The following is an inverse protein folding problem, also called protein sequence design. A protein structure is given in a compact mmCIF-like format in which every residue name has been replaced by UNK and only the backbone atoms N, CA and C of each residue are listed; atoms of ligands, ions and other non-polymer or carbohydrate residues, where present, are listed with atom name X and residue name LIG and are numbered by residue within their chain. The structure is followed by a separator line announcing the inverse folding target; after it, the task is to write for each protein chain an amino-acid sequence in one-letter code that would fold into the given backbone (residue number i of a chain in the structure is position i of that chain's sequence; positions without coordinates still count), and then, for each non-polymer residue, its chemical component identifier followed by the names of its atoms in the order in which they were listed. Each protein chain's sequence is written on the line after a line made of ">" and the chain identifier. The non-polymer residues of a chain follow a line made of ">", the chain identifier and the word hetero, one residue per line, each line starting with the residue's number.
data_IF_694001216935
#
_entry.id   IF_694001216935
#
_cell.length_a   1.000
_cell.length_b   1.000
_cell.length_c   1.000
_cell.angle_alpha   90.00
_cell.angle_beta   90.00
_cell.angle_gamma   90.00
#
_symmetry.space_group_name_H-M   'P 1'
#
loop_
_entity.id
_entity.type
_entity.pdbx_description
1 polymer ?
#
# COMPACT_ATOMS: atom_id res chain seq x y z
N UNK A 1 -8.41 -15.21 1.58
CA UNK A 1 -7.32 -14.22 1.73
C UNK A 1 -6.31 -14.27 0.89
N UNK A 2 -5.91 -13.27 0.60
CA UNK A 2 -4.58 -12.94 -0.65
C UNK A 2 -3.68 -12.55 -0.28
N UNK A 3 -2.29 -13.36 -0.58
CA UNK A 3 -1.28 -13.63 0.06
C UNK A 3 -0.14 -13.41 -0.92
N UNK A 4 0.65 -12.51 -0.46
CA UNK A 4 1.97 -11.71 -0.97
C UNK A 4 3.22 -12.72 -0.74
N UNK A 5 3.30 -13.65 -1.27
CA UNK A 5 4.13 -14.98 -1.79
C UNK A 5 4.94 -15.00 -2.46
N UNK A 6 5.27 -14.03 -3.69
CA UNK A 6 6.18 -13.88 -4.62
C UNK A 6 7.40 -13.22 -4.54
N UNK A 7 7.46 -12.40 -2.74
CA UNK A 7 8.69 -11.79 -2.52
C UNK A 7 9.62 -12.83 -2.59
N UNK A 8 10.99 -12.32 -3.17
CA UNK A 8 12.83 -13.02 -3.11
C UNK A 8 13.29 -12.20 -1.51
N UNK A 9 13.21 -10.75 -2.05
CA UNK A 9 13.64 -10.30 -0.87
C UNK A 9 13.54 -9.67 0.44
N UNK A 10 11.98 -10.19 0.72
CA UNK A 10 11.40 -10.00 1.82
C UNK A 10 10.66 -11.14 2.26
N UNK A 11 10.99 -11.46 3.68
CA UNK A 11 10.47 -12.40 4.38
C UNK A 11 9.99 -11.77 5.89
N UNK A 12 9.28 -12.59 6.46
CA UNK A 12 8.41 -12.45 7.18
C UNK A 12 9.29 -13.71 7.97
N UNK A 13 9.79 -13.67 8.83
CA UNK A 13 10.79 -15.11 9.25
C UNK A 13 10.02 -15.64 10.57
N UNK A 14 9.17 -15.25 11.21
CA UNK A 14 8.46 -15.13 12.99
C UNK A 14 7.78 -13.99 13.05
N UNK A 15 6.72 -14.45 13.83
CA UNK A 15 5.90 -13.19 14.75
C UNK A 15 5.51 -13.73 16.04
N UNK A 16 5.65 -13.10 17.23
CA UNK A 16 4.70 -13.08 18.63
C UNK A 16 5.33 -11.96 19.26
N UNK A 17 4.47 -12.09 20.36
CA UNK A 17 4.17 -10.82 21.73
C UNK A 17 4.11 -9.57 20.62
N UNK A 18 2.92 -9.19 19.88
CA UNK A 18 2.95 -7.96 19.36
C UNK A 18 4.46 -7.60 18.62
N UNK A 19 5.44 -8.47 17.98
CA UNK A 19 6.31 -8.08 17.24
C UNK A 19 6.72 -8.88 15.84
N UNK A 20 7.07 -9.01 14.69
CA UNK A 20 7.29 -9.51 14.21
C UNK A 20 9.03 -9.26 13.33
N UNK A 21 9.54 -10.53 13.10
CA UNK A 21 10.84 -10.67 12.61
C UNK A 21 10.72 -11.00 11.04
N UNK A 22 11.51 -10.01 10.69
CA UNK A 22 11.68 -9.64 8.93
C UNK A 22 12.59 -9.70 8.60
N UNK A 23 12.76 -10.36 7.58
CA UNK A 23 14.29 -10.12 6.36
C UNK A 23 13.74 -9.05 5.54
N UNK A 24 14.88 -8.09 5.08
CA UNK A 24 14.44 -6.96 3.95
C UNK A 24 16.04 -6.74 3.64
N UNK A 25 16.04 -7.74 2.42
CA UNK A 25 17.18 -8.06 1.86
C UNK A 25 18.11 -8.76 2.12
N UNK A 26 19.10 -8.44 2.75
CA UNK A 26 20.30 -8.94 4.06
C UNK A 26 20.03 -8.31 4.99
N UNK A 27 19.37 -7.75 5.76
CA UNK A 27 19.06 -7.30 6.77
C UNK A 27 17.68 -7.75 7.76
N UNK A 28 17.98 -8.41 8.86
CA UNK A 28 17.00 -8.95 9.81
C UNK A 28 16.57 -7.46 10.45
N UNK A 29 14.95 -7.19 10.73
CA UNK A 29 14.64 -6.27 11.38
C UNK A 29 13.39 -6.36 12.70
N UNK A 30 13.23 -6.40 13.87
CA UNK A 30 11.80 -6.62 14.67
C UNK A 30 11.56 -4.95 14.63
N UNK A 31 10.03 -5.26 14.59
CA UNK A 31 9.26 -4.31 14.33
C UNK A 31 7.51 -4.78 14.92
N UNK A 32 7.14 -3.74 15.94
CA UNK A 32 5.70 -3.94 16.23
C UNK A 32 4.68 -4.57 15.29
N UNK A 33 3.71 -5.30 15.31
CA UNK A 33 2.77 -5.37 14.92
C UNK A 33 1.28 -5.62 15.96
N UNK A 34 0.28 -5.25 15.96
CA UNK A 34 -0.74 -5.00 16.60
C UNK A 34 -1.73 -6.40 16.50
N UNK A 35 -1.70 -6.83 15.36
CA UNK A 35 -2.23 -7.75 15.52
C UNK A 35 -1.38 -9.05 15.64
N UNK A 36 -0.55 -8.99 16.22
CA UNK A 36 0.19 -10.05 16.41
C UNK A 36 0.30 -10.37 18.10
N UNK A 37 -0.95 -10.41 18.45
CA UNK A 37 -1.59 -10.98 19.95
C UNK A 37 -1.15 -12.59 20.34
N UNK A 38 -0.61 -13.27 19.86
CA UNK A 38 -0.11 -14.65 20.29
C UNK A 38 0.86 -14.59 20.91
N UNK A 39 1.21 -15.33 21.84
CA UNK A 39 2.51 -15.43 22.62
C UNK A 39 3.08 -16.86 22.32
N UNK A 40 3.95 -16.65 21.03
CA UNK A 40 4.61 -18.33 20.99
C UNK A 40 6.08 -18.53 21.14
N UNK A 41 6.97 -19.61 21.29
CA UNK A 41 8.17 -19.17 21.14
C UNK A 41 9.45 -18.12 20.05
N UNK A 42 9.99 -18.00 20.83
CA UNK A 42 10.96 -16.49 19.86
C UNK A 42 12.16 -17.48 19.79
N UNK A 43 12.30 -18.63 18.99
CA UNK A 43 13.61 -19.91 18.57
C UNK A 43 14.15 -19.55 17.90
N UNK A 44 13.30 -19.18 16.51
CA UNK A 44 14.57 -18.02 15.39
C UNK A 44 15.40 -17.42 16.08
N UNK A 45 16.79 -17.61 15.50
CA UNK A 45 18.40 -16.93 15.43
C UNK A 45 18.19 -15.15 15.30
N UNK A 46 17.29 -14.99 14.69
CA UNK A 46 17.38 -13.29 13.97
C UNK A 46 16.43 -12.33 15.61
N UNK A 47 15.82 -12.91 16.31
CA UNK A 47 15.54 -12.54 17.28
C UNK A 47 16.30 -12.24 18.12
N UNK A 48 17.85 -12.75 18.14
CA UNK A 48 19.02 -12.41 19.27
C UNK A 48 20.02 -11.78 17.88
N UNK A 49 19.93 -11.74 16.73
CA UNK A 49 20.56 -11.17 16.27
C UNK A 49 20.10 -10.39 15.07
N UNK A 50 19.28 -9.33 15.33
CA UNK A 50 18.49 -8.43 14.19
C UNK A 50 19.68 -6.96 13.70
N UNK A 51 19.23 -6.94 12.81
CA UNK A 51 20.02 -5.43 12.40
C UNK A 51 19.46 -4.14 12.74
N UNK A 52 18.23 -3.93 13.40
CA UNK A 52 17.12 -2.88 13.83
C UNK A 52 16.35 -3.21 14.58
N UNK A 53 15.43 -2.99 15.55
CA UNK A 53 14.76 -3.28 15.86
C UNK A 53 14.33 -1.77 16.60
N UNK A 54 12.20 -1.81 16.20
CA UNK A 54 12.22 -0.32 16.81
C UNK A 54 10.97 -0.72 18.16
N UNK A 55 11.47 0.05 19.02
CA UNK A 55 10.80 -0.18 20.35
C UNK A 55 9.58 0.68 20.26
N UNK A 56 8.50 0.04 21.04
CA UNK A 56 7.15 1.06 20.98
C UNK A 56 7.24 1.97 22.66
N UNK A 57 7.16 3.00 22.64
CA UNK A 57 6.96 3.70 23.71
C UNK A 57 5.60 3.16 24.55
N UNK A 58 5.15 3.37 25.49
CA UNK A 58 4.00 2.97 26.11
C UNK A 58 2.86 4.40 26.31
N UNK A 59 3.79 5.39 26.07
CA UNK A 59 3.17 6.77 25.78
C UNK A 59 2.82 7.16 23.95
N UNK A 60 2.81 6.57 23.26
CA UNK A 60 2.86 6.70 21.84
C UNK A 60 4.07 6.65 21.16
N UNK A 61 4.22 6.27 20.09
CA UNK A 61 5.67 6.73 19.18
C UNK A 61 6.56 5.23 19.73
N UNK A 62 7.69 5.85 19.62
CA UNK A 62 8.60 4.79 19.74
C UNK A 62 9.69 4.86 19.16
N UNK A 63 11.26 4.50 19.32
CA UNK A 63 12.73 4.72 18.89
C UNK A 63 13.23 3.35 17.91
N UNK A 64 14.26 3.46 17.34
CA UNK A 64 14.55 2.55 16.41
C UNK A 64 16.04 2.57 17.04
N UNK A 65 16.75 1.59 17.71
CA UNK A 65 17.94 0.76 17.82
C UNK A 65 18.43 -0.25 16.93
N UNK A 66 19.73 0.29 17.05
CA UNK A 66 20.42 0.02 15.45
C UNK A 66 21.74 -0.82 16.00
N UNK A 67 21.45 -1.85 15.36
CA UNK A 67 23.01 -2.52 15.36
C UNK A 67 24.33 -3.00 14.32
N UNK A 68 23.53 -3.00 13.10
CA UNK A 68 24.22 -2.92 11.91
C UNK A 68 23.44 -2.89 10.74
N UNK A 69 22.98 -1.80 10.77
CA UNK A 69 21.72 -1.22 9.67
C UNK A 69 22.26 0.29 8.76
N UNK A 70 22.81 -0.01 7.33
CA UNK A 70 22.74 1.43 6.85
C UNK A 70 22.24 2.38 7.12
N UNK A 71 21.98 3.48 6.92
CA UNK A 71 20.96 4.87 6.44
C UNK A 71 20.08 4.14 5.84
N UNK A 72 20.17 3.62 4.53
CA UNK A 72 19.30 3.31 3.40
C UNK A 72 20.16 2.11 2.84
N UNK A 73 18.85 1.27 2.33
CA UNK A 73 19.42 -0.24 1.23
C UNK A 73 18.15 -0.05 0.32
N UNK A 74 18.41 -1.24 -0.49
CA UNK A 74 17.11 -1.30 -1.67
C UNK A 74 16.69 -2.90 -1.73
N UNK A 75 15.65 -3.42 -1.90
CA UNK A 75 14.60 -4.09 -2.20
C UNK A 75 14.48 -4.20 -3.33
N UNK A 76 13.92 -6.04 -4.01
CA UNK A 76 13.59 -5.74 -5.01
C UNK A 76 12.57 -6.90 -5.29
N UNK A 77 11.27 -6.33 -6.25
CA UNK A 77 10.44 -7.32 -6.42
C UNK A 77 9.85 -7.20 -8.18
N UNK A 78 10.44 -8.84 -8.19
CA UNK A 78 10.03 -8.57 -9.65
C UNK A 78 11.52 -7.73 -10.72
N UNK A 79 10.66 -6.58 -11.30
CA UNK A 79 11.22 -5.56 -11.88
C UNK A 79 11.36 -4.33 -11.02
N UNK A 80 11.11 -4.44 -10.05
CA UNK A 80 10.40 -2.76 -9.29
C UNK A 80 11.80 -2.91 -8.44
N UNK A 81 12.24 -2.05 -8.26
CA UNK A 81 13.41 -1.39 -6.85
C UNK A 81 12.93 0.02 -6.39
N UNK A 82 12.87 -0.80 -4.82
CA UNK A 82 12.60 0.25 -3.83
C UNK A 82 13.54 0.45 -2.81
N UNK A 83 14.15 1.76 -2.60
CA UNK A 83 14.96 2.78 -1.65
C UNK A 83 14.34 2.45 -0.51
N UNK A 84 14.93 2.17 0.75
CA UNK A 84 14.44 1.64 2.01
C UNK A 84 15.20 2.58 3.35
N UNK A 85 14.17 2.83 3.87
CA UNK A 85 15.30 3.38 5.51
C UNK A 85 14.54 3.59 6.47
N UNK A 86 15.07 3.76 7.64
CA UNK A 86 13.89 3.41 8.87
C UNK A 86 14.09 5.12 8.83
N UNK A 87 12.25 5.16 9.07
CA UNK A 87 12.12 6.47 9.27
C UNK A 87 10.73 6.62 10.05
N UNK A 88 10.18 7.48 10.24
CA UNK A 88 9.20 7.84 11.16
C UNK A 88 8.54 6.93 11.96
N UNK A 89 8.15 6.58 13.38
CA UNK A 89 7.58 5.36 13.69
C UNK A 89 8.22 3.94 13.27
N UNK A 90 7.67 2.96 13.11
CA UNK A 90 8.18 1.90 12.79
C UNK A 90 7.69 1.70 11.65
N UNK A 91 8.40 2.51 10.45
CA UNK A 91 8.40 2.25 8.90
C UNK A 91 9.27 2.00 8.40
N UNK A 92 9.25 1.67 7.16
CA UNK A 92 10.77 1.53 6.47
C UNK A 92 10.17 2.22 5.10
N UNK A 93 9.65 2.47 4.54
CA UNK A 93 8.89 2.80 3.65
C UNK A 93 7.99 2.10 2.57
N UNK A 94 7.84 1.10 2.79
CA UNK A 94 7.43 -0.11 1.90
C UNK A 94 6.34 -1.40 3.02
N UNK A 95 5.09 -1.36 2.07
CA UNK A 95 3.81 -2.32 2.66
C UNK A 95 4.00 -3.37 1.73
N UNK A 96 5.11 -4.20 2.00
CA UNK A 96 5.41 -5.69 1.53
C UNK A 96 3.99 -6.85 0.65
N UNK A 97 2.57 -6.82 1.95
CA UNK A 97 2.08 -7.04 1.33
C UNK A 97 0.80 -6.55 0.43
N UNK A 98 1.20 -5.54 -0.10
CA UNK A 98 0.70 -5.25 -1.26
C UNK A 98 1.21 -5.44 -2.37
N UNK A 99 1.89 -6.37 -2.33
CA UNK A 99 2.44 -7.11 -3.81
C UNK A 99 1.59 -8.30 -4.68
N UNK A 100 0.49 -8.61 -3.54
CA UNK A 100 -0.47 -9.19 -4.16
C UNK A 100 -1.51 -8.51 -4.90
N UNK A 101 -1.58 -7.15 -4.54
CA UNK A 101 -2.69 -6.41 -5.33
C UNK A 101 -1.76 -6.00 -6.68
N UNK A 102 -0.83 -5.62 -6.34
CA UNK A 102 0.46 -4.89 -7.77
C UNK A 102 0.51 -6.24 -8.31
N UNK A 103 0.60 -7.40 -8.29
CA UNK A 103 0.44 -8.45 -9.32
C UNK A 103 -1.25 -8.43 -9.98
N UNK A 104 -2.13 -8.80 -9.23
CA UNK A 104 -3.68 -8.30 -9.34
C UNK A 104 -4.08 -7.58 -10.89
N UNK A 105 -3.58 -6.29 -10.17
CA UNK A 105 -3.75 -5.29 -11.54
C UNK A 105 -2.94 -4.89 -12.68
N UNK A 106 -1.44 -5.17 -12.13
CA UNK A 106 -0.65 -5.38 -13.41
C UNK A 106 -0.85 -6.33 -14.55
N UNK A 107 -1.40 -7.20 -13.98
CA UNK A 107 -1.79 -8.30 -15.33
C UNK A 107 -2.90 -7.63 -16.09
N UNK A 108 -4.11 -6.97 -15.32
CA UNK A 108 -5.34 -6.69 -15.97
C UNK A 108 -4.80 -5.21 -16.71
N UNK A 109 -3.91 -4.54 -16.62
CA UNK A 109 -3.69 -3.21 -17.23
C UNK A 109 -2.76 -4.22 -18.33
N UNK A 110 -1.74 -4.75 -18.26
CA UNK A 110 -1.38 -5.65 -19.73
C UNK A 110 -1.83 -6.20 -20.71
N UNK A 111 -3.20 -6.84 -19.75
CA UNK A 111 -3.98 -7.38 -20.56
C UNK A 111 -5.50 -7.05 -20.99
N UNK A 112 -5.20 -5.35 -20.96
CA UNK A 112 -6.72 -4.56 -21.44
C UNK A 112 -6.74 -4.71 -23.09
N UNK A 113 -5.92 -4.61 -23.05
CA UNK A 113 -5.69 -4.04 -25.09
C UNK A 113 -5.68 -3.03 -25.61
N UNK A 114 -5.80 -2.30 -24.59
CA UNK A 114 -5.79 0.17 -24.94
C UNK A 114 -5.06 0.50 -23.99
N UNK A 115 -4.59 1.51 -23.74
CA UNK A 115 -4.12 2.53 -22.92
C UNK A 115 -4.80 2.73 -21.75
N UNK A 116 -4.61 2.44 -20.29
CA UNK A 116 -5.14 2.73 -19.30
C UNK A 116 -4.54 3.36 -18.26
N UNK A 117 -5.08 4.58 -17.83
CA UNK A 117 -5.45 5.80 -17.42
C UNK A 117 -5.44 5.39 -15.71
N UNK A 118 -4.40 5.37 -14.97
CA UNK A 118 -4.59 4.75 -13.64
C UNK A 118 -4.35 6.13 -12.46
N UNK A 119 -5.39 6.36 -11.28
CA UNK A 119 -5.50 7.63 -10.63
C UNK A 119 -4.69 6.61 -9.18
N UNK A 120 -3.66 7.04 -9.07
CA UNK A 120 -3.52 6.17 -7.39
C UNK A 120 -3.58 7.18 -6.01
N UNK A 121 -4.21 7.28 -5.26
CA UNK A 121 -4.78 8.54 -3.77
C UNK A 121 -3.84 7.85 -2.90
N UNK A 122 -3.35 8.97 -1.81
CA UNK A 122 -2.69 8.75 -0.87
C UNK A 122 -1.26 7.41 -1.27
N UNK A 123 -0.72 7.83 -2.33
CA UNK A 123 0.40 6.81 -3.16
C UNK A 123 1.33 6.64 -2.64
N UNK A 124 1.99 7.48 -0.91
CA UNK A 124 2.86 7.05 -0.12
C UNK A 124 4.23 6.77 -1.02
N UNK A 125 5.31 5.66 -1.15
CA UNK A 125 6.52 5.94 -1.47
C UNK A 125 5.94 4.99 -2.70
N UNK A 126 5.00 4.76 -3.42
CA UNK A 126 4.57 4.93 -5.05
C UNK A 126 4.82 3.15 -5.76
N UNK A 127 4.72 2.41 -4.34
CA UNK A 127 4.73 1.05 -4.33
C UNK A 127 3.54 0.96 -6.03
N UNK A 128 2.35 0.82 -5.77
CA UNK A 128 1.41 0.56 -6.38
C UNK A 128 1.72 1.72 -8.04
N UNK A 129 2.05 3.24 -8.53
CA UNK A 129 2.49 3.80 -9.00
C UNK A 129 3.60 3.05 -9.86
N UNK A 130 4.33 2.15 -9.33
CA UNK A 130 5.36 2.04 -10.03
C UNK A 130 5.15 0.67 -10.76
N UNK A 131 4.34 -0.39 -10.11
CA UNK A 131 3.81 -1.74 -10.51
C UNK A 131 2.69 -1.15 -11.73
N UNK A 132 1.99 -0.14 -11.46
CA UNK A 132 0.89 -0.14 -12.51
C UNK A 132 1.68 0.67 -13.78
N UNK A 133 2.78 1.47 -13.58
CA UNK A 133 3.57 2.28 -15.28
C UNK A 133 4.40 1.23 -15.69
N UNK A 134 4.95 0.14 -14.90
CA UNK A 134 5.57 -0.85 -15.94
C UNK A 134 4.88 -1.98 -16.19
N UNK A 135 3.42 -2.01 -16.02
CA UNK A 135 2.87 -2.85 -16.44
C UNK A 135 2.10 -2.19 -17.72
N UNK A 136 2.39 -1.14 -17.98
CA UNK A 136 2.33 -0.03 -19.10
C UNK A 136 1.00 1.27 -19.07
N UNK A 137 0.52 1.65 -18.15
CA UNK A 137 -0.28 2.40 -17.35
C UNK A 137 0.14 3.82 -17.78
N UNK A 138 -0.58 5.10 -17.87
CA UNK A 138 -0.20 6.13 -17.27
C UNK A 138 -0.69 6.17 -16.14
N UNK A 139 0.23 7.01 -15.35
CA UNK A 139 -0.43 6.90 -14.02
C UNK A 139 -0.42 8.52 -13.13
N UNK A 140 -1.07 8.67 -12.65
CA UNK A 140 -1.53 10.18 -11.60
C UNK A 140 -1.07 9.50 -10.16
N UNK A 141 0.02 10.13 -9.70
CA UNK A 141 0.75 9.72 -8.37
C UNK A 141 0.22 10.97 -7.28
N UNK A 142 -0.87 10.67 -6.28
CA UNK A 142 -1.33 11.97 -5.59
C UNK A 142 -0.95 11.32 -4.10
N UNK A 143 0.02 12.08 -3.24
CA UNK A 143 -0.10 12.26 -2.26
C UNK A 143 0.12 13.74 -1.60
N UNK A 144 -0.24 13.92 -0.37
CA UNK A 144 0.25 15.32 0.38
C UNK A 144 1.29 15.63 0.99
N UNK A 145 1.92 14.02 1.20
CA UNK A 145 3.47 14.41 1.80
C UNK A 145 4.72 14.85 0.45
N UNK A 146 4.93 15.81 0.88
CA UNK A 146 5.97 16.26 -0.38
C UNK A 146 7.46 15.62 -0.17
N UNK A 147 7.43 14.54 1.32
CA UNK A 147 8.69 13.84 1.29
C UNK A 147 8.42 12.43 0.35
N UNK A 148 7.43 12.30 0.62
CA UNK A 148 6.71 10.44 0.32
C UNK A 148 6.65 10.67 -1.29
N UNK A 149 6.38 11.87 -2.14
CA UNK A 149 6.24 11.73 -3.45
C UNK A 149 7.82 12.34 -3.84
N UNK A 150 8.44 13.11 -3.33
CA UNK A 150 9.92 12.81 -3.72
C UNK A 150 10.35 11.47 -3.47
N UNK A 151 10.38 10.33 -2.82
CA UNK A 151 10.92 9.30 -2.47
C UNK A 151 10.01 8.18 -3.19
N UNK A 152 8.72 8.85 -4.21
CA UNK A 152 8.28 7.59 -4.84
C UNK A 152 9.25 7.96 -6.59
N UNK A 153 9.61 9.36 -6.27
CA UNK A 153 10.31 9.57 -7.75
C UNK A 153 11.47 8.70 -7.77
N UNK A 154 12.35 8.84 -6.52
CA UNK A 154 13.44 7.95 -6.41
C UNK A 154 13.15 6.82 -6.54
N UNK A 155 12.16 5.86 -6.12
CA UNK A 155 12.05 4.53 -6.63
C UNK A 155 11.83 4.36 -7.65
N UNK A 156 11.27 5.54 -8.42
CA UNK A 156 11.10 5.30 -9.63
C UNK A 156 12.29 5.09 -10.99
N UNK A 157 12.95 6.32 -10.13
CA UNK A 157 14.29 6.17 -11.10
C UNK A 157 15.21 4.92 -10.98
N UNK A 158 15.02 4.36 -9.57
CA UNK A 158 15.90 3.23 -9.19
C UNK A 158 15.42 2.22 -9.98
N UNK A 159 13.74 2.25 -10.35
CA UNK A 159 12.97 1.15 -11.03
C UNK A 159 12.92 1.36 -12.43
N UNK A 160 13.89 2.14 -13.06
CA UNK A 160 13.93 2.14 -14.40
C UNK A 160 12.89 2.86 -15.19
N UNK A 161 11.93 3.27 -14.34
CA UNK A 161 10.93 4.34 -15.42
C UNK A 161 10.89 5.46 -15.13
N UNK A 162 11.97 6.08 -14.90
CA UNK A 162 11.81 7.84 -15.20
C UNK A 162 10.96 8.19 -16.25
N UNK A 163 11.04 7.66 -17.66
CA UNK A 163 10.62 7.92 -18.46
C UNK A 163 8.88 7.74 -19.08
N UNK A 164 8.71 7.11 -18.21
CA UNK A 164 6.79 6.53 -17.82
C UNK A 164 6.49 7.84 -17.89
N UNK A 165 4.76 7.56 -18.26
CA UNK A 165 4.31 8.61 -17.94
C UNK A 165 3.56 8.41 -16.97
N UNK A 166 4.15 9.27 -15.63
CA UNK A 166 3.87 9.13 -14.34
C UNK A 166 4.06 11.19 -14.28
N UNK A 167 2.70 11.03 -13.67
CA UNK A 167 2.12 12.84 -13.10
C UNK A 167 2.39 12.71 -11.65
N UNK A 168 3.21 13.64 -10.92
CA UNK A 168 3.56 13.57 -9.13
C UNK A 168 2.71 14.98 -8.71
N UNK A 169 2.15 14.27 -8.23
CA UNK A 169 1.21 15.65 -7.24
C UNK A 169 1.61 15.72 -5.45
N UNK A 170 1.55 16.49 -5.31
CA UNK A 170 2.04 16.90 -3.72
C UNK A 170 0.09 17.77 -3.76
N UNK A 171 -0.63 16.79 -3.16
CA UNK A 171 -2.17 17.46 -3.00
C UNK A 171 -2.94 16.24 -1.55
N UNK A 172 -3.30 17.27 -1.44
CA UNK A 172 -5.14 16.40 -1.17
C UNK A 172 -5.86 15.99 -1.44
N UNK A 173 -5.81 14.40 -1.59
CA UNK A 173 -6.39 13.68 -2.50
C UNK A 173 -7.90 14.19 -2.15
N UNK A 174 -8.76 14.16 -1.74
CA UNK A 174 -10.37 15.40 -1.91
C UNK A 174 -10.22 15.90 -2.79
N UNK A 175 -9.50 17.22 -2.33
CA UNK A 175 -9.47 18.23 -3.63
C UNK A 175 -9.17 18.15 -4.94
N UNK A 176 -8.16 16.77 -5.21
CA UNK A 176 -7.62 16.73 -6.34
C UNK A 176 -9.04 16.05 -7.13
N UNK A 177 -9.33 15.17 -6.56
CA UNK A 177 -10.85 14.85 -7.26
C UNK A 177 -11.74 15.60 -7.71
N UNK A 178 -12.35 16.66 -6.45
CA UNK A 178 -13.12 17.60 -6.77
C UNK A 178 -12.76 18.91 -8.09
N UNK A 179 -11.09 18.73 -8.22
CA UNK A 179 -10.53 19.47 -9.51
C UNK A 179 -10.86 18.80 -10.40
N UNK A 180 -10.28 17.31 -10.49
CA UNK A 180 -10.65 16.48 -11.90
C UNK A 180 -12.16 16.84 -12.07
N UNK A 181 -12.88 16.15 -11.26
CA UNK A 181 -14.32 16.40 -11.71
C UNK A 181 -14.97 18.07 -12.57
N UNK A 182 -14.55 18.70 -11.64
CA UNK A 182 -14.32 20.24 -13.12
C UNK A 182 -13.60 20.70 -14.19
N UNK A 183 -12.76 19.81 -14.00
CA UNK A 183 -11.80 19.66 -14.94
C UNK A 183 -12.05 18.82 -16.36
N UNK A 184 -13.47 17.55 -16.33
CA UNK A 184 -13.80 17.13 -17.24
C UNK A 184 -12.84 16.07 -17.17
N UNK A 185 -11.61 15.51 -16.66
CA UNK A 185 -10.87 14.42 -16.51
C UNK A 185 -11.15 13.42 -15.98
N UNK A 186 -10.84 11.87 -17.15
CA UNK A 186 -11.58 10.69 -16.50
C UNK A 186 -10.09 9.29 -16.49
N UNK A 187 -10.43 8.93 -15.77
CA UNK A 187 -10.11 7.20 -14.97
C UNK A 187 -10.05 6.17 -15.57
N UNK A 188 -9.09 5.25 -16.08
CA UNK A 188 -9.84 3.89 -16.14
C UNK A 188 -9.74 2.41 -15.55
N UNK A 189 -8.88 3.60 -14.42
CA UNK A 189 -9.09 2.71 -13.06
C UNK A 189 -8.27 3.65 -11.76
N UNK A 190 -8.58 3.33 -10.69
CA UNK A 190 -8.94 3.84 -9.28
C UNK A 190 -8.05 3.31 -8.30
N UNK A 191 -6.68 3.38 -7.52
CA UNK A 191 -6.51 3.00 -6.34
C UNK A 191 -6.27 3.32 -5.03
N UNK A 192 -6.74 2.95 -4.25
CA UNK A 192 -6.80 4.75 -3.24
C UNK A 192 -6.29 3.26 -1.79
N UNK A 193 -5.80 3.60 -0.62
CA UNK A 193 -4.77 3.00 0.34
C UNK A 193 -5.06 4.32 1.42
N UNK A 194 -6.25 4.47 1.88
CA UNK A 194 -6.21 5.74 2.98
C UNK A 194 -5.77 5.57 4.10
N UNK A 195 -5.30 6.30 5.13
CA UNK A 195 -4.74 6.36 6.56
C UNK A 195 -6.16 5.91 7.28
N UNK A 196 -6.52 5.68 8.49
CA UNK A 196 -7.43 5.20 9.43
C UNK A 196 -7.39 6.82 9.81
N UNK A 197 -6.83 7.57 10.58
CA UNK A 197 -6.71 8.99 10.87
C UNK A 197 -5.51 9.83 10.29
N UNK A 198 -5.94 10.54 10.12
CA UNK A 198 -5.05 12.11 9.51
C UNK A 198 -5.52 13.48 9.53
N UNK A 199 -4.35 14.42 9.70
CA UNK A 199 -4.59 15.68 10.11
C UNK A 199 -3.99 16.42 8.78
N UNK A 200 -4.95 17.10 8.06
CA UNK A 200 -4.56 17.89 7.14
C UNK A 200 -3.73 19.27 7.56
N UNK A 201 -2.74 19.92 6.39
CA UNK A 201 -2.04 21.27 7.22
C UNK A 201 -2.78 22.44 7.72
N UNK A 202 -4.06 22.30 7.35
CA UNK A 202 -4.96 23.35 7.94
C UNK A 202 -5.55 23.46 9.48
N UNK A 203 -5.44 21.99 9.77
CA UNK A 203 -6.17 21.22 10.49
C UNK A 203 -7.11 20.20 10.69
N UNK A 204 -7.47 19.80 9.07
CA UNK A 204 -8.91 19.44 8.85
C UNK A 204 -7.81 17.67 9.16
N UNK A 205 -9.61 16.95 9.12
CA UNK A 205 -9.31 15.65 10.17
C UNK A 205 -10.13 14.85 9.19
N UNK A 206 -9.03 13.90 8.72
CA UNK A 206 -9.72 12.68 8.01
C UNK A 206 -9.81 11.34 9.25
N UNK A 207 -10.91 10.79 8.86
CA UNK A 207 -10.63 9.20 9.90
C UNK A 207 -12.00 8.70 8.37
N UNK A 208 -10.95 7.16 8.51
CA UNK A 208 -12.02 6.61 7.42
C UNK A 208 -13.30 6.26 7.48
N UNK A 209 -13.85 5.92 8.48
CA UNK A 209 -15.38 5.65 8.78
C UNK A 209 -16.13 6.78 8.50
N UNK A 210 -15.49 8.21 8.82
CA UNK A 210 -16.25 8.98 8.27
C UNK A 210 -16.05 9.03 6.66
N UNK A 211 -14.75 8.85 5.74
CA UNK A 211 -14.53 9.78 4.72
C UNK A 211 -14.59 8.69 3.23
N UNK A 212 -14.28 7.57 3.75
CA UNK A 212 -13.95 6.32 2.87
C UNK A 212 -15.30 6.52 2.15
N UNK A 213 -16.39 6.16 2.61
CA UNK A 213 -17.39 6.47 1.22
C UNK A 213 -17.79 7.40 0.50
N UNK A 214 -17.47 8.35 1.04
CA UNK A 214 -17.98 9.97 0.44
C UNK A 214 -17.36 9.94 -0.65
N UNK A 215 -16.03 9.47 -0.70
CA UNK A 215 -14.46 9.94 -1.37
C UNK A 215 -14.82 8.47 -2.35
N UNK A 216 -15.02 7.44 -1.90
CA UNK A 216 -15.66 6.26 -3.37
C UNK A 216 -16.60 6.90 -3.78
N UNK A 217 -17.81 7.48 -3.46
CA UNK A 217 -18.51 8.17 -4.45
C UNK A 217 -18.32 9.42 -5.49
N UNK A 218 -17.37 10.21 -4.62
CA UNK A 218 -16.59 11.33 -5.68
C UNK A 218 -16.07 10.88 -7.00
N UNK A 219 -15.18 9.55 -6.09
CA UNK A 219 -14.58 8.93 -7.62
C UNK A 219 -15.30 8.46 -8.74
N UNK A 220 -16.09 8.29 -8.43
CA UNK A 220 -16.93 7.59 -9.40
C UNK A 220 -17.45 8.59 -10.71
N UNK A 221 -17.48 10.01 -10.29
CA UNK A 221 -17.75 10.92 -11.16
C UNK A 221 -16.22 11.10 -12.19
N UNK A 222 -15.40 10.03 -11.50
CA UNK A 222 -14.03 10.72 -12.45
C UNK A 222 -13.50 9.28 -13.04
N UNK A 223 -14.35 8.51 -13.03
CA UNK A 223 -14.15 7.01 -13.94
C UNK A 223 -14.24 7.15 -15.48
N UNK A 224 -13.90 6.32 -16.26
CA UNK A 224 -14.06 6.58 -17.40
C UNK A 224 -15.50 5.64 -18.10
N UNK A 225 -16.11 5.99 -18.85
CA UNK A 225 -17.61 5.10 -19.50
C UNK A 225 -17.18 3.34 -19.08
N UNK A 226 -16.06 3.18 -19.32
CA UNK A 226 -15.12 1.77 -19.59
C UNK A 226 -14.13 1.20 -18.59
N UNK A 227 -14.40 1.69 -17.29
CA UNK A 227 -13.59 1.68 -16.13
C UNK A 227 -12.76 0.30 -15.95
N UNK A 228 -11.71 -0.05 -15.63
CA UNK A 228 -10.89 -1.65 -15.82
C UNK A 228 -11.13 -2.12 -14.45
N UNK A 229 -10.78 -1.23 -13.61
CA UNK A 229 -10.67 -1.35 -11.95
C UNK A 229 -10.94 -0.64 -11.03
N UNK A 230 -11.43 -0.67 -9.87
CA UNK A 230 -11.33 -0.06 -8.58
C UNK A 230 -10.64 -1.19 -7.33
N UNK A 231 -9.63 -0.39 -6.83
CA UNK A 231 -8.73 -0.51 -5.30
C UNK A 231 -8.90 -0.02 -4.30
N UNK A 232 -9.61 -0.81 -3.79
CA UNK A 232 -9.34 0.20 -2.48
C UNK A 232 -8.77 -0.67 -1.13
N UNK A 233 -7.98 0.16 -0.16
CA UNK A 233 -7.50 -0.60 0.75
C UNK A 233 -7.55 -0.08 2.49
N UNK A 234 -7.67 -1.56 3.68
CA UNK A 234 -7.62 -0.37 4.54
C UNK A 234 -6.58 -1.28 5.41
N UNK A 235 -6.30 -0.40 6.57
CA UNK A 235 -5.41 -1.17 7.42
C UNK A 235 -6.15 -1.20 8.89
N UNK A 236 -7.75 -0.87 8.74
CA UNK A 236 -8.66 -0.27 10.12
C UNK A 236 -8.83 -1.62 10.75
N UNK A 237 -8.51 -1.57 12.10
CA UNK A 237 -9.26 -2.46 13.14
C UNK A 237 -10.76 -2.87 12.83
N UNK A 238 -11.46 -3.57 12.88
CA UNK A 238 -12.90 -3.44 12.85
C UNK A 238 -13.49 -2.95 11.79
N UNK A 239 -12.84 -2.69 10.49
CA UNK A 239 -13.56 -2.35 9.24
C UNK A 239 -13.04 -3.74 8.52
N UNK A 240 -14.22 -5.06 8.54
CA UNK A 240 -14.25 -6.14 7.66
C UNK A 240 -14.16 -5.90 6.63
N UNK A 241 -13.49 -6.62 5.55
CA UNK A 241 -13.27 -6.55 3.96
C UNK A 241 -14.96 -7.02 3.17
N UNK A 242 -15.64 -6.67 4.21
CA UNK A 242 -17.01 -6.78 3.21
C UNK A 242 -17.74 -5.65 3.35
N UNK A 243 -17.58 -5.21 4.61
CA UNK A 243 -17.64 -3.66 4.30
C UNK A 243 -17.10 -2.67 2.95
N UNK A 244 -16.02 -3.27 2.56
CA UNK A 244 -15.92 -2.26 1.34
C UNK A 244 -16.42 -3.01 -0.06
N UNK A 245 -16.78 -4.61 -0.21
CA UNK A 245 -17.48 -5.28 -1.18
C UNK A 245 -18.80 -4.06 -0.89
N UNK A 246 -19.50 -4.14 0.13
CA UNK A 246 -20.81 -3.11 0.44
C UNK A 246 -20.88 -2.06 -0.58
N UNK A 247 -19.38 -1.33 0.16
CA UNK A 247 -19.37 0.19 -0.80
C UNK A 247 -19.18 0.08 -2.14
N UNK A 248 -18.04 -0.64 -2.55
CA UNK A 248 -17.59 -0.87 -4.12
C UNK A 248 -19.23 -1.39 -4.87
N UNK A 249 -19.51 -2.47 -4.12
CA UNK A 249 -20.89 -3.01 -5.12
C UNK A 249 -21.80 -2.15 -5.42
N UNK A 250 -22.53 -0.66 -4.24
CA UNK A 250 -23.20 0.09 -4.22
C UNK A 250 -22.39 1.09 -5.26
N UNK A 251 -21.51 1.57 -5.14
CA UNK A 251 -21.43 2.87 -5.94
C UNK A 251 -21.17 2.85 -7.77
N UNK A 252 -20.70 0.98 -7.70
CA UNK A 252 -19.96 0.90 -9.00
C UNK A 252 -20.71 -0.06 -10.01
N UNK A 253 -22.34 0.08 -9.34
CA UNK A 253 -23.26 -1.23 -9.73
C UNK A 253 -23.47 -0.37 -11.29
N UNK A 254 -22.94 0.61 -11.52
CA UNK A 254 -23.67 0.62 -13.24
C UNK A 254 -23.17 0.36 -14.25
N UNK A 255 -21.54 -0.28 -13.74
CA UNK A 255 -20.61 -0.64 -14.85
C UNK A 255 -20.95 -2.34 -14.81
N UNK A 256 -21.74 -2.71 -13.96
CA UNK A 256 -21.92 -4.18 -14.07
C UNK A 256 -20.74 -5.30 -13.52
N UNK A 257 -19.90 -4.71 -13.03
CA UNK A 257 -18.56 -5.42 -12.72
C UNK A 257 -18.92 -6.35 -11.96
N UNK A 258 -17.42 -7.14 -10.68
CA UNK A 258 -17.31 -8.36 -9.94
C UNK A 258 -16.89 -7.10 -8.68
N UNK A 259 -17.04 -7.36 -7.63
CA UNK A 259 -16.55 -6.61 -6.51
C UNK A 259 -16.10 -8.35 -5.90
N UNK A 260 -14.92 -8.52 -5.35
CA UNK A 260 -14.60 -9.21 -4.19
C UNK A 260 -13.69 -8.63 -2.94
N UNK A 261 -13.64 -8.73 -1.75
CA UNK A 261 -12.66 -8.28 -0.63
C UNK A 261 -12.22 -9.41 -0.01
N UNK A 262 -11.19 -9.17 0.90
CA UNK A 262 -10.37 -10.62 1.41
C UNK A 262 -9.16 -9.68 2.29
N UNK A 263 -9.19 -10.22 3.08
CA UNK A 263 -7.98 -9.76 3.97
C UNK A 263 -6.79 -10.03 3.28
N UNK A 264 -5.39 -9.67 3.21
CA UNK A 264 -4.39 -9.37 2.35
C UNK A 264 -3.04 -10.02 3.55
N UNK A 265 -1.86 -10.94 3.31
CA UNK A 265 -1.74 -11.32 4.22
C UNK A 265 0.02 -11.76 3.53
N UNK A 266 0.87 -12.04 4.73
CA UNK A 266 2.62 -12.68 4.46
C UNK A 266 2.69 -13.66 4.66
N UNK A 267 3.42 -14.64 4.10
CA UNK A 267 3.59 -15.95 4.76
C UNK A 267 4.64 -15.83 5.94
N UNK A 268 4.66 -16.69 6.75
CA UNK A 268 5.45 -16.71 7.89
C UNK A 268 6.32 -17.90 7.42
N UNK A 269 7.41 -17.55 7.59
CA UNK A 269 8.52 -18.85 6.69
C UNK A 269 8.94 -20.14 8.18
N UNK A 270 8.75 -19.69 8.94
CA UNK A 270 8.82 -20.37 10.65
C UNK A 270 7.75 -21.55 10.82
N UNK A 271 6.78 -21.16 10.43
CA UNK A 271 5.82 -21.96 10.95
C UNK A 271 4.71 -22.34 9.65
N UNK A 272 4.77 -21.63 8.63
CA UNK A 272 3.99 -21.99 7.47
C UNK A 272 2.58 -21.61 7.37
N UNK A 273 2.12 -20.79 8.42
CA UNK A 273 0.86 -19.60 8.24
C UNK A 273 1.07 -18.57 7.72
N UNK A 274 0.23 -17.52 7.91
CA UNK A 274 0.13 -16.27 6.94
C UNK A 274 -0.44 -15.21 8.45
N UNK A 275 0.87 -14.36 8.62
CA UNK A 275 0.37 -13.03 9.07
C UNK A 275 -0.84 -12.15 8.58
N UNK A 276 -1.80 -12.03 9.00
CA UNK A 276 -2.73 -11.02 8.46
C UNK A 276 -2.53 -9.16 8.65
N UNK A 277 -2.17 -8.63 7.37
CA UNK A 277 -1.81 -8.07 7.48
C UNK A 277 -2.91 -6.56 7.61
N UNK A 278 -4.07 -6.16 6.36
CA UNK A 278 -5.32 -5.43 6.01
C UNK A 278 -5.81 -6.02 5.15
N UNK A 279 -7.20 -5.36 4.43
CA UNK A 279 -7.83 -5.83 3.82
C UNK A 279 -7.59 -4.78 2.47
N UNK A 280 -8.27 -5.38 1.43
CA UNK A 280 -8.28 -5.27 0.35
C UNK A 280 -9.66 -5.14 -0.60
N UNK A 281 -10.53 -4.80 -1.36
CA UNK A 281 -11.82 -4.52 -2.05
C UNK A 281 -11.32 -4.37 -3.62
N UNK A 282 -11.42 -5.65 -4.19
CA UNK A 282 -11.10 -5.07 -5.44
C UNK A 282 -12.79 -5.67 -6.30
N UNK A 283 -12.83 -4.43 -7.31
CA UNK A 283 -13.75 -4.48 -8.15
C UNK A 283 -13.21 -4.14 -9.71
N UNK A 284 -13.93 -4.85 -10.41
CA UNK A 284 -13.39 -4.99 -12.15
C UNK A 284 -14.57 -5.22 -12.49
N UNK A 285 -14.34 -4.80 -13.88
CA UNK A 285 -15.08 -5.05 -15.25
C UNK A 285 -15.23 -6.52 -15.96
#
# INVERSE_FOLDING_TARGET
>A
MWIADQWKDYEVIDCSKGEKLERWGQYTLVRPDPQVIWDTPKTERGWKHMNGHYHRSKKGGGEWEFFSLPEQWQIHYKELTFNLKPFSFKHTGLFPEQATNWDWFSEKIRNAGRPIKVLNLFAYTGGATLAAAAAGASVTHVDASKGMVAWAKENAASSGLSDRPIRWLVDDCVKFVEREIRRGNHYDAIIMDPPSYGRGPKGEIWKIEDAIHPLIKLCTQILSDDPLFFLVNSYTTGLAPAVLTYMLGTELKKWNGHVDSQEIGLPVSSNGLVLPCGASGRWEK
#
